data_IF_247520488261
#
_entry.id   IF_247520488261
#
_cell.length_a   1.000
_cell.length_b   1.000
_cell.length_c   1.000
_cell.angle_alpha   90.00
_cell.angle_beta   90.00
_cell.angle_gamma   90.00
#
_symmetry.space_group_name_H-M   'P 1'
#
loop_
_entity.id
_entity.type
_entity.pdbx_description
1 polymer ?
#
# COMPACT_ATOMS: atom_id res chain seq x y z
N UNK A 1 10.91 13.75 10.94
CA UNK A 1 10.20 13.15 10.35
C UNK A 1 9.34 12.81 11.84
N UNK A 2 8.21 13.12 12.06
CA UNK A 2 7.10 12.28 12.97
C UNK A 2 6.49 11.60 12.31
N UNK A 3 5.82 10.37 12.48
CA UNK A 3 4.83 9.63 11.96
C UNK A 3 3.65 10.09 12.71
N UNK A 4 2.23 10.03 12.72
CA UNK A 4 1.13 10.45 12.93
C UNK A 4 0.08 9.84 12.45
N UNK A 5 -1.30 9.50 13.32
CA UNK A 5 -2.25 8.68 12.47
C UNK A 5 -3.04 9.74 11.74
N UNK A 6 -3.55 9.64 10.88
CA UNK A 6 -4.36 10.54 9.83
C UNK A 6 -6.01 10.59 10.26
N UNK A 7 -5.87 12.01 10.28
CA UNK A 7 -7.80 12.07 10.60
C UNK A 7 -8.42 12.06 9.04
N UNK A 8 -9.60 12.40 8.95
CA UNK A 8 -10.18 12.56 8.07
C UNK A 8 -9.76 13.87 6.91
N UNK A 9 -9.02 14.61 7.35
CA UNK A 9 -8.83 15.24 6.21
C UNK A 9 -7.70 15.37 5.80
N UNK A 10 -6.52 14.74 6.35
CA UNK A 10 -5.06 14.17 6.10
C UNK A 10 -5.25 12.79 5.16
N UNK A 11 -6.63 11.98 5.06
CA UNK A 11 -6.78 10.83 4.31
C UNK A 11 -7.55 11.30 3.50
N UNK A 12 -8.47 12.49 3.30
CA UNK A 12 -8.77 13.09 2.47
C UNK A 12 -7.33 13.63 1.12
N UNK A 13 -6.98 14.28 1.71
CA UNK A 13 -5.52 14.38 1.01
C UNK A 13 -5.14 13.36 0.62
N UNK A 14 -4.27 12.81 1.32
CA UNK A 14 -3.26 11.37 0.97
C UNK A 14 -4.29 10.61 0.10
N UNK A 15 -5.49 9.94 -0.21
CA UNK A 15 -6.10 9.61 -0.94
C UNK A 15 -6.11 10.01 -2.08
N UNK A 16 -6.33 11.32 -2.48
CA UNK A 16 -6.13 12.09 -4.03
C UNK A 16 -4.96 11.94 -4.53
N UNK A 17 -3.41 11.38 -3.83
CA UNK A 17 -2.12 11.25 -4.45
C UNK A 17 -2.25 10.05 -5.40
N UNK A 18 -2.75 8.62 -3.66
CA UNK A 18 -2.71 7.85 -4.69
C UNK A 18 -3.85 7.52 -5.69
N UNK A 19 -4.86 8.22 -5.37
CA UNK A 19 -6.55 8.49 -6.01
C UNK A 19 -7.49 7.27 -5.36
N UNK A 20 -8.52 7.45 -4.67
CA UNK A 20 -9.36 7.35 -3.99
C UNK A 20 -9.55 6.17 -3.83
N UNK A 21 -9.64 5.36 -5.30
CA UNK A 21 -9.71 3.92 -4.89
C UNK A 21 -8.90 2.93 -5.02
N UNK A 22 -8.82 1.86 -4.23
CA UNK A 22 -8.04 0.36 -4.83
C UNK A 22 -8.86 -0.33 -4.91
N UNK A 23 -8.03 -1.81 -5.94
CA UNK A 23 -8.30 -2.70 -5.89
C UNK A 23 -7.50 -3.82 -5.63
N UNK A 24 -7.48 -4.64 -4.81
CA UNK A 24 -6.63 -6.00 -4.49
C UNK A 24 -7.59 -7.12 -4.36
N UNK A 25 -7.38 -7.99 -4.44
CA UNK A 25 -8.25 -9.71 -4.73
C UNK A 25 -9.16 -9.23 -4.93
N UNK A 26 -9.74 -8.53 -6.27
CA UNK A 26 -11.15 -8.43 -6.35
C UNK A 26 -11.97 -7.83 -5.29
N UNK A 27 -11.58 -6.73 -4.30
CA UNK A 27 -12.02 -6.35 -3.37
C UNK A 27 -11.68 -4.54 -3.43
N UNK A 28 -13.12 -4.05 -3.65
CA UNK A 28 -12.38 -2.37 -3.45
C UNK A 28 -12.27 -1.48 -2.04
N UNK A 29 -11.41 -0.90 -2.18
CA UNK A 29 -11.29 -0.30 -1.05
C UNK A 29 -10.97 1.17 -1.29
N UNK A 30 -11.87 2.37 -0.39
CA UNK A 30 -11.68 3.77 -0.40
C UNK A 30 -11.33 3.98 0.46
N UNK A 31 -9.91 4.94 -0.25
CA UNK A 31 -8.83 4.78 1.28
C UNK A 31 -9.45 5.79 2.32
N UNK A 32 -10.36 7.26 1.44
CA UNK A 32 -10.68 8.17 2.69
C UNK A 32 -11.33 6.84 3.81
N UNK A 33 -12.18 5.82 3.85
CA UNK A 33 -12.69 5.02 4.66
C UNK A 33 -11.57 4.08 5.67
N UNK A 34 -10.54 3.86 5.38
CA UNK A 34 -9.23 2.96 5.83
C UNK A 34 -8.60 3.75 6.77
N UNK A 35 -8.18 3.32 8.44
CA UNK A 35 -7.09 4.00 8.88
C UNK A 35 -5.55 3.84 8.19
N UNK A 36 -4.65 5.06 8.68
CA UNK A 36 -3.49 5.33 8.15
C UNK A 36 -2.90 6.62 8.59
N UNK A 37 -1.47 6.24 8.33
CA UNK A 37 -0.62 6.80 8.92
C UNK A 37 0.29 8.06 7.75
N UNK A 38 0.91 8.87 8.44
CA UNK A 38 1.40 10.02 7.39
C UNK A 38 2.95 10.37 7.68
N UNK A 39 4.03 10.62 7.45
CA UNK A 39 4.55 11.05 7.44
C UNK A 39 4.84 12.64 7.20
N UNK A 40 5.30 13.34 7.92
CA UNK A 40 5.30 14.97 7.63
C UNK A 40 6.84 16.07 7.86
N UNK A 41 6.81 16.71 7.02
CA UNK A 41 8.23 17.63 7.51
C UNK A 41 8.10 18.41 8.30
N UNK A 42 8.82 19.10 8.59
CA UNK A 42 9.06 20.23 10.06
C UNK A 42 7.79 21.57 9.75
N UNK A 43 7.50 21.65 8.69
CA UNK A 43 6.33 22.72 7.70
C UNK A 43 4.93 21.88 7.89
N UNK A 44 4.63 21.33 8.37
CA UNK A 44 3.80 20.11 8.06
C UNK A 44 3.04 19.79 6.89
N UNK A 45 4.23 19.83 5.96
CA UNK A 45 3.69 18.56 4.91
C UNK A 45 3.90 17.46 4.47
N UNK A 46 2.94 17.01 4.43
CA UNK A 46 2.72 15.58 4.07
C UNK A 46 3.61 15.04 3.14
N UNK A 47 4.75 13.78 3.55
CA UNK A 47 5.95 13.65 2.39
C UNK A 47 5.69 12.13 1.92
N UNK A 48 4.67 11.24 3.14
CA UNK A 48 4.29 10.03 2.74
C UNK A 48 3.18 9.53 3.56
N UNK A 49 2.29 8.89 2.73
CA UNK A 49 1.19 8.38 3.70
C UNK A 49 1.03 6.59 3.48
N UNK A 50 0.41 6.27 4.66
CA UNK A 50 0.13 4.44 4.44
C UNK A 50 -1.49 4.41 4.87
N UNK A 51 -1.88 3.83 3.96
CA UNK A 51 -3.39 3.08 4.27
C UNK A 51 -3.16 1.53 4.66
N UNK A 52 -4.31 1.05 5.34
CA UNK A 52 -3.58 -0.36 5.73
C UNK A 52 -5.57 -0.88 6.10
N UNK A 53 -5.99 -1.91 6.00
CA UNK A 53 -6.83 -2.69 6.69
C UNK A 53 -6.74 -4.13 7.49
N UNK A 54 -7.60 -4.24 8.43
CA UNK A 54 -7.27 -5.10 9.64
C UNK A 54 -8.70 -5.76 9.47
N UNK A 55 -8.43 -7.14 9.10
CA UNK A 55 -9.22 -8.21 9.09
C UNK A 55 -8.93 -9.25 9.17
N UNK A 56 -9.79 -10.34 10.19
CA UNK A 56 -9.46 -11.60 9.97
C UNK A 56 -7.77 -12.21 10.15
N UNK A 57 -7.40 -11.20 11.53
CA UNK A 57 -5.77 -11.71 12.28
C UNK A 57 -4.86 -11.17 11.20
N UNK A 58 -5.38 -10.57 9.98
CA UNK A 58 -4.14 -10.04 9.09
C UNK A 58 -3.85 -8.81 8.64
N UNK A 59 -2.93 -7.90 8.84
CA UNK A 59 -3.16 -6.40 8.19
C UNK A 59 -2.52 -6.22 7.31
N UNK A 60 -3.37 -5.91 6.19
CA UNK A 60 -3.17 -5.32 4.11
C UNK A 60 -2.93 -3.84 4.20
N UNK A 61 -1.54 -3.37 4.05
CA UNK A 61 -1.20 -2.21 3.47
C UNK A 61 -1.74 -1.88 1.65
N UNK A 62 -2.99 -1.64 2.12
CA UNK A 62 -4.10 -0.94 0.55
C UNK A 62 -2.92 -0.38 -0.30
N UNK A 63 -2.32 0.94 0.58
CA UNK A 63 -1.55 1.39 -0.51
C UNK A 63 -0.47 2.47 0.18
N UNK A 64 0.31 2.68 0.24
CA UNK A 64 1.87 3.47 0.30
C UNK A 64 2.24 4.33 -0.74
N UNK A 65 2.28 5.99 -0.65
CA UNK A 65 2.40 6.69 -1.12
C UNK A 65 3.47 7.11 -0.74
N UNK A 66 4.90 8.06 -1.24
CA UNK A 66 5.93 9.02 -1.06
C UNK A 66 5.87 9.90 -2.09
N UNK A 67 5.80 10.96 -1.67
CA UNK A 67 6.69 12.43 -2.44
C UNK A 67 7.87 12.37 -2.47
N UNK A 68 8.83 11.66 -1.45
CA UNK A 68 10.22 12.37 -0.91
C UNK A 68 10.43 10.68 -1.00
N UNK A 69 11.12 10.04 -2.24
CA UNK A 69 11.37 8.76 -2.60
C UNK A 69 12.83 9.11 -1.77
N UNK A 70 13.43 7.37 -1.14
CA UNK A 70 14.88 7.51 -0.37
C UNK A 70 15.23 8.24 0.29
N UNK A 71 14.18 9.02 1.08
CA UNK A 71 14.57 9.62 2.22
C UNK A 71 13.78 8.57 3.51
N UNK A 72 13.45 7.51 3.05
CA UNK A 72 13.03 6.17 4.64
C UNK A 72 11.50 6.79 5.22
N UNK A 73 11.29 7.42 4.87
CA UNK A 73 9.69 7.66 5.18
C UNK A 73 8.56 6.37 4.71
N UNK A 74 8.93 5.99 3.97
CA UNK A 74 8.42 4.71 3.41
C UNK A 74 8.87 3.26 4.57
N UNK A 75 9.82 3.63 4.69
CA UNK A 75 10.20 2.09 5.85
C UNK A 75 9.37 2.26 7.45
N UNK A 76 9.67 3.91 7.51
CA UNK A 76 8.88 3.83 8.67
C UNK A 76 7.88 3.77 9.01
N UNK A 77 6.62 3.88 8.31
CA UNK A 77 5.36 3.84 7.88
C UNK A 77 5.17 2.08 7.82
N UNK A 78 5.66 1.77 6.77
CA UNK A 78 5.72 0.00 7.11
C UNK A 78 6.09 0.21 8.54
N UNK A 79 7.30 -0.07 9.55
CA UNK A 79 7.82 -0.15 10.83
C UNK A 79 6.53 -0.11 11.42
N UNK A 80 5.61 1.05 11.79
CA UNK A 80 4.91 1.55 12.53
C UNK A 80 3.32 0.54 11.90
N UNK A 81 3.35 0.51 10.99
CA UNK A 81 1.65 -0.72 10.84
C UNK A 81 2.07 -2.22 10.89
N UNK A 82 3.35 -2.26 10.64
CA UNK A 82 3.92 -3.65 11.07
C UNK A 82 3.54 -3.78 12.88
N UNK A 83 4.44 -2.69 13.72
CA UNK A 83 4.22 -2.54 15.26
C UNK A 83 2.68 -2.89 15.64
N UNK A 84 1.81 -2.14 14.93
CA UNK A 84 -0.20 -1.78 15.09
C UNK A 84 -0.25 -3.50 14.89
N UNK A 85 0.09 -4.00 13.40
CA UNK A 85 -0.60 -5.51 13.51
C UNK A 85 -0.10 -6.39 14.32
N UNK A 86 1.10 -6.30 14.85
CA UNK A 86 1.35 -6.93 16.09
C UNK A 86 0.53 -6.49 16.91
N UNK A 87 0.31 -5.71 17.54
CA UNK A 87 -0.29 -5.23 19.06
C UNK A 87 -1.65 -5.59 18.62
N UNK A 88 -2.54 -5.98 17.53
CA UNK A 88 -3.94 -6.03 17.33
C UNK A 88 -3.71 -7.53 17.35
N UNK A 89 -2.60 -8.64 17.10
CA UNK A 89 -2.47 -9.79 17.20
C UNK A 89 -2.91 -10.63 15.66
N UNK A 90 -2.37 -9.61 15.22
CA UNK A 90 -2.40 -10.13 12.99
C UNK A 90 -1.00 -11.18 13.52
N UNK A 91 -1.25 -12.00 12.35
CA UNK A 91 -0.08 -12.98 11.92
C UNK A 91 0.52 -12.84 11.17
N UNK A 92 0.30 -11.75 10.06
CA UNK A 92 1.06 -11.00 9.13
C UNK A 92 0.40 -9.88 8.83
N UNK A 93 1.56 -9.25 8.40
CA UNK A 93 1.40 -8.07 7.55
C UNK A 93 0.97 -8.08 6.19
N UNK A 94 0.45 -8.05 4.37
CA UNK A 94 0.64 -8.46 3.29
C UNK A 94 0.03 -7.19 2.61
N UNK A 95 0.46 -7.31 1.39
CA UNK A 95 0.18 -6.43 0.63
C UNK A 95 0.08 -6.69 -1.02
N UNK A 96 -0.82 -6.17 -1.75
CA UNK A 96 -0.69 -6.39 -3.32
C UNK A 96 0.11 -5.43 -4.60
N UNK A 97 0.78 -5.59 -5.38
CA UNK A 97 1.39 -4.64 -5.92
C UNK A 97 1.24 -5.72 -7.52
N UNK A 98 1.23 -4.81 -8.70
CA UNK A 98 1.20 -5.39 -9.92
C UNK A 98 2.46 -5.90 -10.69
N UNK A 99 2.52 -6.26 -11.42
CA UNK A 99 3.71 -7.40 -11.78
C UNK A 99 4.78 -6.53 -12.62
N UNK A 100 4.35 -5.16 -12.86
CA UNK A 100 4.83 -4.02 -13.41
C UNK A 100 5.68 -3.45 -13.00
N UNK A 101 5.43 -3.37 -11.55
CA UNK A 101 5.86 -2.09 -10.28
C UNK A 101 7.32 -3.37 -9.37
N UNK A 102 8.03 -2.97 -10.63
CA UNK A 102 9.68 -4.00 -10.02
C UNK A 102 10.40 -3.04 -8.95
N UNK A 103 9.90 -1.68 -8.75
CA UNK A 103 10.74 -0.94 -7.90
C UNK A 103 10.00 -0.96 -6.58
N UNK A 104 8.28 -1.47 -6.53
CA UNK A 104 7.44 -1.65 -5.20
C UNK A 104 8.44 -3.13 -4.79
N UNK A 105 8.04 -3.88 -5.49
CA UNK A 105 8.65 -5.34 -5.42
C UNK A 105 10.34 -5.80 -4.84
N UNK A 106 10.60 -4.82 -4.87
CA UNK A 106 12.60 -4.68 -4.87
C UNK A 106 12.43 -4.11 -2.89
N UNK A 107 11.38 -3.07 -3.34
CA UNK A 107 11.43 -1.79 -2.24
C UNK A 107 10.77 -2.97 -0.95
N UNK A 108 9.67 -3.64 -1.33
CA UNK A 108 9.14 -4.84 -0.04
C UNK A 108 10.03 -5.73 0.42
N UNK A 109 10.74 -6.65 -0.86
CA UNK A 109 11.74 -7.75 -0.45
C UNK A 109 12.83 -6.89 0.44
N UNK A 110 13.74 -5.85 -0.04
CA UNK A 110 14.56 -5.29 0.81
C UNK A 110 14.18 -5.18 2.77
N UNK A 111 12.89 -5.20 2.87
CA UNK A 111 12.42 -4.30 4.04
C UNK A 111 11.75 -6.24 4.74
N UNK A 112 11.95 -7.13 3.73
CA UNK A 112 11.56 -8.64 4.26
C UNK A 112 10.35 -9.03 4.47
N UNK A 113 9.88 -8.56 3.26
CA UNK A 113 8.15 -9.20 2.68
C UNK A 113 9.05 -10.30 2.04
N UNK A 114 8.46 -11.31 1.96
CA UNK A 114 8.33 -12.72 0.54
C UNK A 114 7.40 -12.47 -0.26
N UNK A 115 7.61 -12.80 -1.34
CA UNK A 115 6.41 -12.94 -2.27
C UNK A 115 5.97 -14.59 -2.06
N UNK A 116 4.74 -14.22 -1.25
CA UNK A 116 3.66 -15.07 -1.09
C UNK A 116 2.95 -16.00 -2.34
N UNK A 117 2.35 -15.37 -3.51
CA UNK A 117 1.36 -15.59 -4.36
C UNK A 117 0.95 -14.58 -5.51
N UNK A 118 1.22 -15.03 -6.50
CA UNK A 118 0.73 -14.49 -7.74
C UNK A 118 -0.51 -14.65 -8.31
N UNK A 119 -1.30 -13.61 -8.48
CA UNK A 119 -2.55 -14.32 -8.92
C UNK A 119 -2.93 -13.41 -10.13
N UNK A 120 -2.67 -14.54 -11.35
CA UNK A 120 -2.64 -14.64 -12.74
C UNK A 120 -4.14 -13.86 -13.22
N UNK A 121 -3.60 -12.64 -14.07
CA UNK A 121 -4.99 -12.14 -14.69
C UNK A 121 -5.79 -11.29 -13.76
N UNK A 122 -5.07 -11.41 -12.19
CA UNK A 122 -5.78 -10.72 -11.56
C UNK A 122 -6.18 -9.02 -11.74
N UNK A 123 -5.72 -8.70 -12.40
CA UNK A 123 -5.66 -6.98 -12.67
C UNK A 123 -6.67 -6.93 -14.31
N UNK A 124 -6.90 -7.98 -14.60
CA UNK A 124 -7.26 -7.46 -15.80
C UNK A 124 -8.64 -8.03 -15.64
N UNK A 125 -9.41 -8.49 -14.23
CA UNK A 125 -10.55 -8.52 -13.56
C UNK A 125 -11.04 -7.44 -13.01
N UNK A 126 -9.77 -6.16 -12.55
CA UNK A 126 -10.04 -5.51 -11.48
C UNK A 126 -10.27 -4.20 -12.56
N UNK A 127 -9.73 -4.43 -13.83
CA UNK A 127 -10.48 -3.75 -14.81
C UNK A 127 -11.58 -3.49 -14.58
N UNK A 128 -12.28 -3.84 -14.68
CA UNK A 128 -13.75 -4.35 -14.91
C UNK A 128 -14.49 -3.41 -13.30
N UNK A 129 -13.49 -3.76 -12.20
CA UNK A 129 -14.10 -2.81 -10.94
C UNK A 129 -13.60 -1.39 -10.82
N UNK A 130 -12.88 -1.34 -11.61
CA UNK A 130 -11.46 0.05 -12.05
C UNK A 130 -11.38 0.49 -13.46
N UNK A 131 -11.60 1.35 -14.45
CA UNK A 131 -11.66 0.63 -15.53
C UNK A 131 -10.39 1.79 -15.78
N UNK A 132 -9.93 2.77 -14.67
CA UNK A 132 -8.61 3.82 -14.87
C UNK A 132 -7.57 2.99 -14.86
N UNK A 133 -7.42 1.62 -14.37
CA UNK A 133 -6.51 0.90 -14.28
C UNK A 133 -5.71 0.84 -15.82
N UNK A 134 -3.98 1.40 -16.10
CA UNK A 134 -4.09 1.25 -17.71
C UNK A 134 -3.46 -0.09 -17.77
N UNK A 135 -3.09 -0.25 -19.23
CA UNK A 135 -3.05 -1.64 -19.44
C UNK A 135 -1.18 -1.56 -19.96
N UNK A 136 -0.33 -0.81 -19.93
CA UNK A 136 0.55 -0.98 -19.72
C UNK A 136 1.21 0.21 -18.40
N UNK A 137 2.07 -0.34 -17.54
CA UNK A 137 2.49 0.23 -16.44
C UNK A 137 4.40 0.61 -16.94
N UNK A 138 5.05 0.62 -15.54
CA UNK A 138 6.41 0.92 -15.53
C UNK A 138 6.94 0.37 -16.57
N UNK A 139 8.19 0.45 -17.22
CA UNK A 139 9.16 -0.10 -17.88
C UNK A 139 8.33 -0.34 -18.97
N UNK A 140 7.52 -0.24 -19.53
CA UNK A 140 6.73 -0.29 -20.67
C UNK A 140 6.00 -2.09 -20.60
N UNK A 141 6.03 -2.13 -18.87
CA UNK A 141 5.81 -4.31 -19.02
C UNK A 141 3.86 -3.65 -18.75
N UNK A 142 2.90 -5.19 -19.47
CA UNK A 142 1.76 -5.12 -19.14
C UNK A 142 1.42 -5.20 -18.28
N UNK A 143 0.41 -4.60 -17.51
CA UNK A 143 -0.02 -4.92 -16.04
C UNK A 143 -1.62 -5.82 -16.11
N UNK A 144 -1.60 -7.26 -15.51
CA UNK A 144 -1.92 -8.27 -15.78
C UNK A 144 -1.92 -8.94 -14.23
N UNK A 145 -1.28 -8.92 -13.52
CA UNK A 145 -1.08 -9.72 -12.08
C UNK A 145 -0.84 -9.22 -11.09
N UNK A 146 -1.77 -9.93 -9.96
CA UNK A 146 -1.40 -9.36 -8.75
C UNK A 146 -0.42 -10.30 -8.02
N UNK A 147 1.19 -9.40 -7.54
CA UNK A 147 2.01 -10.07 -6.60
C UNK A 147 1.63 -9.73 -5.04
N UNK A 148 1.14 -10.88 -4.45
CA UNK A 148 0.92 -10.88 -3.25
C UNK A 148 2.06 -11.09 -2.34
N UNK A 149 2.69 -10.38 -1.56
CA UNK A 149 4.08 -10.23 -0.75
C UNK A 149 3.46 -9.92 0.65
N UNK A 150 4.56 -11.14 1.33
CA UNK A 150 3.74 -11.11 3.00
C UNK A 150 5.16 -10.29 3.84
N UNK A 151 4.72 -10.52 5.14
CA UNK A 151 5.88 -10.52 6.32
C UNK A 151 4.52 -11.07 7.32
N UNK A 152 5.83 -12.20 8.32
CA UNK A 152 4.92 -12.80 9.13
C UNK A 152 5.48 -12.01 10.72
N UNK A 153 4.39 -12.82 11.48
CA UNK A 153 4.68 -10.98 12.49
C UNK A 153 4.74 -12.09 13.65
#
# INVERSE_FOLDING_TARGET
MLIKDMDAQARKEAANLAGPLMVSRGKIHRLEELPGCCVEDGDGNMLAAIFYNVQNGECEIVSLESRAENRGAGTKLIEAVTARARSEGCARVWLITSNDNTRAIRFYQKRGFDLKAVHRDAITEARKLKPSIPLIGNDGIPIRHELELEYLL
#
